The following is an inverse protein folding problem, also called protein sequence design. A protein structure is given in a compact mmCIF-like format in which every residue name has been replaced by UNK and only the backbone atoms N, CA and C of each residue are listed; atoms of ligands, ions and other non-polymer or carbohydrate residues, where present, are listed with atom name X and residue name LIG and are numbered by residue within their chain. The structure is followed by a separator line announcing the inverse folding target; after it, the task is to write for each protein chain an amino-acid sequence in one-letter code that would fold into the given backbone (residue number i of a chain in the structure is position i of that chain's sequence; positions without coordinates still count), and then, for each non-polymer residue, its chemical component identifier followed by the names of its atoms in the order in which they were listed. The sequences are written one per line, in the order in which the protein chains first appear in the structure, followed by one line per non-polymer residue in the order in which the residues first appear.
data_IF_192033162730
#
_entry.id   IF_192033162730
#
_cell.length_a   1.000
_cell.length_b   1.000
_cell.length_c   1.000
_cell.angle_alpha   90.00
_cell.angle_beta   90.00
_cell.angle_gamma   90.00
#
_symmetry.space_group_name_H-M   'P 1'
#
loop_
_entity.id
_entity.type
_entity.pdbx_description
1 polymer ?
#
# COMPACT_ATOMS: atom_id res chain seq x y z
N UNK A 1 8.04 -11.47 -0.15
CA UNK A 1 6.79 -11.95 -0.24
C UNK A 1 5.66 -10.67 0.27
N UNK A 2 5.81 -10.36 1.54
CA UNK A 2 5.09 -8.82 1.98
C UNK A 2 5.08 -7.39 0.77
N UNK A 3 6.24 -7.40 -0.19
CA UNK A 3 6.52 -6.62 -0.95
C UNK A 3 5.20 -6.98 -2.18
N UNK A 4 4.85 -8.11 -2.90
CA UNK A 4 4.18 -8.43 -3.76
C UNK A 4 2.81 -8.47 -3.46
N UNK A 5 2.53 -8.52 -2.35
CA UNK A 5 0.79 -8.26 -1.48
C UNK A 5 0.80 -7.13 -1.82
N UNK A 6 1.75 -6.05 -1.67
CA UNK A 6 1.14 -4.72 -1.73
C UNK A 6 1.22 -3.83 -3.19
N UNK A 7 2.38 -4.68 -3.99
CA UNK A 7 2.75 -4.12 -5.59
C UNK A 7 1.65 -4.64 -6.12
N UNK A 8 1.06 -5.14 -6.20
CA UNK A 8 0.42 -6.44 -6.95
C UNK A 8 -0.71 -6.10 -6.60
N UNK A 9 -1.58 -4.30 -7.19
CA UNK A 9 -2.76 -3.58 -7.39
C UNK A 9 -3.94 -4.53 -7.69
N UNK A 10 -3.65 -4.90 -8.48
CA UNK A 10 -4.65 -5.57 -9.51
C UNK A 10 -4.96 -7.01 -8.81
N UNK A 11 -4.10 -7.45 -8.03
CA UNK A 11 -4.92 -8.91 -6.65
C UNK A 11 -5.01 -8.14 -5.56
N UNK A 12 -5.64 -7.02 -5.22
CA UNK A 12 -6.21 -6.41 -3.96
C UNK A 12 -7.45 -7.24 -4.02
N UNK A 13 -8.29 -7.64 -4.88
CA UNK A 13 -9.35 -8.15 -4.61
C UNK A 13 -10.13 -9.27 -4.11
N UNK A 14 -8.69 -10.05 -4.06
CA UNK A 14 -7.95 -11.57 -3.51
C UNK A 14 -8.53 -11.65 -2.27
N UNK A 15 -8.02 -10.58 -1.46
CA UNK A 15 -7.37 -10.45 0.13
C UNK A 15 -7.96 -8.91 0.98
N UNK A 16 -7.45 -7.69 -0.06
CA UNK A 16 -8.32 -7.00 0.88
C UNK A 16 -9.97 -6.44 0.82
N UNK A 17 -10.45 -6.24 2.16
CA UNK A 17 -11.76 -6.37 2.02
C UNK A 17 -12.71 -5.36 1.78
N UNK A 18 -13.75 -5.32 0.97
CA UNK A 18 -14.15 -4.40 0.48
C UNK A 18 -13.86 -4.40 -0.69
N UNK A 19 -12.75 -4.55 -1.34
CA UNK A 19 -12.31 -4.47 -2.50
C UNK A 19 -13.16 -5.47 -3.43
N UNK A 20 -13.88 -4.88 -4.61
CA UNK A 20 -14.97 -6.04 -5.45
C UNK A 20 -13.44 -6.36 -6.88
N UNK A 21 -13.38 -5.05 -6.81
CA UNK A 21 -12.15 -5.30 -8.54
C UNK A 21 -11.41 -4.04 -8.12
N UNK A 22 -9.93 -4.74 -9.10
CA UNK A 22 -8.64 -4.21 -8.61
C UNK A 22 -7.70 -4.25 -10.41
N UNK A 23 -7.82 -3.24 -11.11
CA UNK A 23 -6.53 -3.67 -11.95
C UNK A 23 -5.59 -2.36 -12.28
N UNK A 24 -4.11 -2.66 -12.61
CA UNK A 24 -3.37 -2.04 -13.19
C UNK A 24 -3.87 -1.54 -14.68
N UNK A 25 -4.32 -0.32 -14.68
CA UNK A 25 -4.34 0.41 -16.06
C UNK A 25 -3.19 0.43 -16.97
N UNK A 26 -2.11 1.40 -16.38
CA UNK A 26 -0.85 1.63 -16.74
C UNK A 26 0.25 1.29 -16.23
N UNK A 27 1.44 0.70 -16.56
CA UNK A 27 2.27 0.62 -15.97
C UNK A 27 3.75 2.11 -16.56
N UNK A 28 3.83 3.20 -15.79
CA UNK A 28 4.74 4.50 -16.03
C UNK A 28 5.59 3.76 -16.39
N UNK A 29 6.46 3.58 -15.07
CA UNK A 29 8.02 3.19 -15.01
C UNK A 29 7.64 2.08 -14.23
N UNK A 30 9.46 1.53 -13.57
CA UNK A 30 9.61 0.98 -12.58
C UNK A 30 8.67 1.41 -11.22
N UNK A 31 8.33 0.98 -10.37
CA UNK A 31 7.62 1.23 -9.38
C UNK A 31 6.27 2.59 -9.00
N UNK A 32 5.89 2.36 -10.65
CA UNK A 32 4.97 3.69 -11.12
C UNK A 32 3.71 2.78 -12.21
N UNK A 33 2.46 2.98 -11.47
CA UNK A 33 1.49 2.65 -12.08
C UNK A 33 0.32 3.50 -12.13
N UNK A 34 -0.59 3.39 -13.14
CA UNK A 34 -2.00 3.38 -12.71
C UNK A 34 -2.91 2.33 -12.47
N UNK A 35 -3.62 2.61 -11.08
CA UNK A 35 -4.25 1.22 -10.94
C UNK A 35 -6.14 2.01 -10.85
N UNK A 36 -7.12 0.90 -11.02
CA UNK A 36 -7.93 1.55 -10.15
C UNK A 36 -8.40 0.16 -9.40
N UNK A 37 -9.27 1.16 -7.96
CA UNK A 37 -10.14 0.60 -6.91
C UNK A 37 -11.02 -0.01 -7.25
N UNK A 38 -11.91 -0.84 -7.39
CA UNK A 38 -13.59 -0.39 -7.10
C UNK A 38 -14.10 -1.50 -5.59
N UNK A 39 -14.84 -0.70 -4.82
CA UNK A 39 -15.79 -1.06 -4.08
C UNK A 39 -17.27 -1.26 -3.59
N UNK A 40 -17.46 -2.38 -3.53
CA UNK A 40 -19.05 -2.57 -3.58
C UNK A 40 -19.45 -2.26 -2.18
N UNK A 41 -20.84 -1.35 -2.09
CA UNK A 41 -21.08 -0.98 -0.81
C UNK A 41 -22.76 -1.83 -0.52
N UNK A 42 -23.24 -1.87 0.70
CA UNK A 42 -24.36 -2.37 0.62
C UNK A 42 -25.77 -1.76 0.30
N UNK A 43 -26.39 -2.21 -0.54
CA UNK A 43 -27.66 -1.24 -1.02
C UNK A 43 -28.17 -0.72 0.27
N UNK A 44 -28.22 0.49 -0.06
CA UNK A 44 -29.33 0.92 -1.20
C UNK A 44 -27.58 2.35 -2.03
N UNK A 45 -26.95 1.82 -1.24
CA UNK A 45 -25.35 2.59 -1.55
C UNK A 45 -24.83 1.69 -2.86
N UNK A 46 -24.92 2.99 -3.95
CA UNK A 46 -23.59 2.98 -4.81
C UNK A 46 -22.23 2.19 -4.60
N UNK A 47 -21.64 1.54 -5.50
CA UNK A 47 -20.19 1.34 -5.31
C UNK A 47 -19.65 2.44 -5.07
N UNK A 48 -18.32 2.24 -5.35
CA UNK A 48 -17.02 3.66 -5.41
C UNK A 48 -16.30 2.63 -6.06
N UNK A 49 -15.40 3.96 -6.67
CA UNK A 49 -14.61 3.72 -7.75
C UNK A 49 -13.38 4.67 -7.61
N UNK A 50 -12.21 4.02 -7.46
CA UNK A 50 -10.78 5.21 -7.78
C UNK A 50 -10.20 4.79 -8.48
N UNK A 51 -9.27 5.93 -9.08
CA UNK A 51 -8.20 5.48 -10.12
C UNK A 51 -7.02 6.24 -9.67
N UNK A 52 -6.09 5.02 -8.88
CA UNK A 52 -4.81 5.99 -8.12
C UNK A 52 -3.47 6.06 -9.53
N UNK A 53 -2.94 7.21 -8.74
CA UNK A 53 -1.41 6.54 -9.35
C UNK A 53 -0.74 6.05 -8.02
N UNK A 54 0.16 5.10 -8.11
CA UNK A 54 1.14 4.55 -7.23
C UNK A 54 2.51 4.86 -7.64
N UNK A 55 3.69 4.92 -6.71
CA UNK A 55 4.70 5.08 -6.98
C UNK A 55 5.73 4.35 -5.59
N UNK A 56 6.92 3.62 -6.05
CA UNK A 56 7.52 2.82 -4.74
C UNK A 56 8.66 3.80 -4.73
N UNK A 57 9.63 3.63 -3.73
CA UNK A 57 10.75 3.81 -3.63
C UNK A 57 11.48 3.14 -2.36
N UNK A 58 12.95 2.39 -2.63
CA UNK A 58 14.02 1.62 -2.16
C UNK A 58 14.16 2.59 -1.42
N UNK A 59 14.65 2.35 -0.45
CA UNK A 59 16.17 3.28 0.89
C UNK A 59 17.05 2.88 1.22
N UNK A 60 17.86 3.53 1.59
CA UNK A 60 18.99 3.09 1.91
C UNK A 60 19.09 1.67 2.90
N UNK A 61 18.43 2.03 3.79
CA UNK A 61 17.82 0.90 4.62
C UNK A 61 17.53 -0.32 4.45
N UNK A 62 17.39 -0.59 3.07
CA UNK A 62 16.79 -1.12 2.21
C UNK A 62 15.27 -1.62 2.27
N UNK A 63 14.51 -0.63 3.35
CA UNK A 63 13.32 -0.64 3.01
C UNK A 63 12.55 0.41 1.57
N UNK A 64 11.15 -0.15 1.66
CA UNK A 64 10.23 -0.19 0.78
C UNK A 64 9.24 0.31 0.44
N UNK A 65 8.97 1.45 0.80
CA UNK A 65 7.91 2.60 0.57
C UNK A 65 6.92 2.31 -0.91
N UNK A 66 5.55 2.28 -0.68
CA UNK A 66 4.89 2.40 -2.05
C UNK A 66 3.94 3.60 -1.72
N UNK A 67 3.60 4.68 -2.10
CA UNK A 67 2.73 5.77 -2.23
C UNK A 67 1.66 5.63 -3.26
N UNK A 68 0.31 5.83 -2.70
CA UNK A 68 -0.61 5.83 -3.95
C UNK A 68 -1.72 7.42 -3.17
N UNK A 69 -2.10 8.10 -4.51
CA UNK A 69 -2.87 9.21 -4.53
C UNK A 69 -4.11 8.95 -5.76
N UNK A 70 -5.02 9.73 -5.70
CA UNK A 70 -5.91 9.76 -7.09
C UNK A 70 -4.77 10.02 -8.03
N UNK A 71 -5.11 9.34 -9.20
CA UNK A 71 -4.33 9.98 -10.30
C UNK A 71 -5.23 11.31 -11.23
N UNK A 72 -3.98 11.97 -11.66
CA UNK A 72 -4.47 13.42 -12.04
C UNK A 72 -3.68 13.51 -13.91
N UNK A 73 -4.39 14.27 -14.63
CA UNK A 73 -4.21 14.47 -16.02
C UNK A 73 -2.17 14.11 -16.50
N UNK A 74 -1.77 14.70 -15.50
CA UNK A 74 -0.22 14.99 -15.34
C UNK A 74 0.72 13.63 -15.57
N UNK A 75 -0.35 13.00 -14.68
CA UNK A 75 0.31 11.30 -14.12
C UNK A 75 0.17 10.55 -15.81
N UNK A 76 -0.46 10.78 -16.58
CA UNK A 76 -0.88 9.77 -17.52
C UNK A 76 0.39 10.06 -18.65
N UNK A 77 0.78 9.26 -19.37
CA UNK A 77 1.09 9.52 -20.38
C UNK A 77 0.73 10.28 -21.59
N UNK A 78 1.71 11.50 -22.41
CA UNK A 78 0.60 12.54 -23.49
C UNK A 78 -0.11 11.33 -24.06
N UNK A 79 -0.93 12.30 -24.23
CA UNK A 79 -1.89 11.67 -25.10
C UNK A 79 -3.13 10.45 -24.60
N UNK A 80 -2.97 10.49 -23.05
CA UNK A 80 -3.37 9.53 -22.76
C UNK A 80 -4.69 9.84 -21.43
N UNK A 81 -5.83 9.58 -21.62
CA UNK A 81 -6.33 10.45 -20.61
C UNK A 81 -6.66 9.43 -19.08
N UNK A 82 -7.01 9.91 -17.90
CA UNK A 82 -7.00 9.45 -16.55
C UNK A 82 -8.50 8.17 -17.12
N UNK A 83 -8.16 6.87 -16.59
CA UNK A 83 -9.63 6.23 -16.64
C UNK A 83 -10.79 6.78 -15.86
N UNK A 84 -11.99 6.88 -17.00
CA UNK A 84 -12.89 6.99 -16.20
C UNK A 84 -13.91 6.41 -15.67
N UNK A 85 -14.47 6.94 -14.51
CA UNK A 85 -15.35 6.46 -13.64
C UNK A 85 -16.45 6.27 -14.16
N UNK A 86 -16.94 5.06 -14.30
CA UNK A 86 -18.49 4.95 -15.02
C UNK A 86 -19.18 5.43 -13.54
N UNK A 87 -19.74 6.76 -14.09
CA UNK A 87 -20.50 7.48 -12.69
C UNK A 87 -22.07 6.95 -12.45
N UNK A 88 -22.21 6.01 -13.60
CA UNK A 88 -23.81 5.49 -13.78
C UNK A 88 -23.89 4.21 -12.93
N UNK A 89 -22.63 3.76 -12.45
CA UNK A 89 -22.88 2.72 -11.70
C UNK A 89 -21.99 3.01 -10.14
N UNK A 90 -21.41 3.81 -10.29
CA UNK A 90 -20.41 4.08 -9.37
C UNK A 90 -20.22 5.45 -8.81
N UNK A 91 -20.06 5.80 -7.53
CA UNK A 91 -19.16 7.38 -7.36
C UNK A 91 -18.09 7.01 -7.17
N UNK A 92 -17.25 8.22 -7.76
CA UNK A 92 -16.16 8.13 -7.47
C UNK A 92 -15.26 8.77 -6.38
N UNK A 93 -14.98 7.73 -5.85
CA UNK A 93 -14.20 8.40 -3.87
C UNK A 93 -13.14 8.76 -4.32
N UNK A 94 -12.28 9.71 -3.52
CA UNK A 94 -11.38 10.30 -3.40
C UNK A 94 -10.11 9.83 -2.57
N UNK A 95 -8.60 9.17 -2.55
CA UNK A 95 -7.95 8.82 -1.98
C UNK A 95 -7.12 10.40 -1.92
N UNK A 96 -6.22 11.03 -1.06
CA UNK A 96 -5.79 12.37 -0.82
C UNK A 96 -4.72 11.73 -1.17
N UNK A 97 -4.20 11.14 0.10
CA UNK A 97 -2.99 9.99 0.08
C UNK A 97 -3.36 8.82 1.12
N UNK A 98 -2.23 7.73 0.28
CA UNK A 98 -1.93 6.87 1.34
C UNK A 98 -0.57 6.00 0.93
N UNK A 99 -0.42 4.79 1.45
CA UNK A 99 0.85 4.30 1.44
C UNK A 99 0.88 2.76 2.32
N UNK A 100 1.71 2.07 1.65
CA UNK A 100 2.37 1.06 2.65
C UNK A 100 4.38 1.34 2.81
N UNK A 101 4.80 0.62 3.93
CA UNK A 101 6.50 1.32 3.98
C UNK A 101 6.63 -0.12 5.18
N UNK A 102 7.17 -1.24 4.43
CA UNK A 102 8.28 -2.05 4.74
C UNK A 102 9.57 -2.27 5.01
N UNK A 103 9.57 -2.56 6.00
CA UNK A 103 10.83 -2.49 6.87
C UNK A 103 11.43 -4.02 7.15
N UNK A 104 12.14 -4.38 6.49
CA UNK A 104 13.15 -5.90 6.62
C UNK A 104 13.56 -6.31 8.44
N UNK A 105 13.00 -6.54 8.99
CA UNK A 105 13.42 -6.83 10.52
C UNK A 105 14.49 -8.18 10.40
N UNK A 106 14.38 -9.30 9.77
CA UNK A 106 15.22 -10.08 9.81
C UNK A 106 14.19 -11.11 8.13
N UNK A 107 15.17 -11.89 7.84
CA UNK A 107 14.92 -12.46 6.56
C UNK A 107 13.55 -12.95 6.06
N UNK A 108 12.33 -13.28 7.26
CA UNK A 108 11.20 -13.68 7.55
C UNK A 108 9.75 -12.27 8.21
N UNK A 109 10.89 -11.76 8.32
CA UNK A 109 10.20 -10.48 9.40
C UNK A 109 9.93 -9.29 8.61
N UNK A 110 8.84 -8.38 8.46
CA UNK A 110 8.70 -7.36 7.82
C UNK A 110 7.87 -6.67 8.79
N UNK A 111 8.72 -5.65 9.15
CA UNK A 111 7.63 -4.76 10.02
C UNK A 111 6.46 -3.44 8.76
N UNK A 112 5.80 -3.33 8.96
CA UNK A 112 4.66 -2.89 7.80
C UNK A 112 3.91 -1.93 8.77
N UNK A 113 4.16 -0.31 8.21
CA UNK A 113 3.52 0.95 8.68
C UNK A 113 2.15 0.82 6.95
N UNK A 114 1.32 1.02 7.59
CA UNK A 114 0.22 1.52 6.76
C UNK A 114 -0.48 2.77 7.27
N UNK A 115 -0.62 4.31 6.47
CA UNK A 115 -1.68 4.71 6.49
C UNK A 115 -2.61 5.30 5.24
N UNK A 116 -3.54 6.25 5.51
CA UNK A 116 -3.99 6.63 3.99
C UNK A 116 -5.44 7.67 4.32
N UNK A 117 -5.63 8.24 3.10
CA UNK A 117 -6.89 9.10 3.59
C UNK A 117 -7.72 9.01 2.58
N UNK A 118 -8.90 8.38 2.72
CA UNK A 118 -9.61 8.48 1.84
C UNK A 118 -10.96 8.68 2.19
N UNK A 119 -11.87 9.27 1.11
CA UNK A 119 -13.12 9.86 1.14
C UNK A 119 -14.18 8.93 0.44
N UNK A 120 -14.96 7.96 0.50
CA UNK A 120 -15.93 7.27 -0.19
C UNK A 120 -16.78 7.91 -0.82
N UNK A 121 -17.21 9.55 -0.15
CA UNK A 121 -18.18 10.36 -0.55
C UNK A 121 -19.49 9.70 -0.13
N UNK A 122 -19.72 9.63 0.94
CA UNK A 122 -20.75 9.14 1.73
C UNK A 122 -21.27 10.37 2.19
N UNK A 123 -22.36 11.11 1.69
CA UNK A 123 -23.09 11.87 2.41
C UNK A 123 -23.93 11.62 3.77
N UNK A 124 -24.16 12.33 4.59
CA UNK A 124 -24.73 12.39 5.97
C UNK A 124 -24.06 11.59 7.02
N UNK A 125 -23.04 10.89 6.84
CA UNK A 125 -22.24 10.29 7.58
C UNK A 125 -21.08 11.05 8.56
N UNK A 126 -21.37 11.08 9.62
CA UNK A 126 -19.78 12.21 10.32
C UNK A 126 -18.69 11.29 10.58
N UNK A 127 -17.81 12.04 10.09
CA UNK A 127 -16.38 11.61 9.85
C UNK A 127 -15.98 11.34 11.58
N UNK A 128 -16.35 11.24 12.71
CA UNK A 128 -16.56 9.88 13.34
C UNK A 128 -16.70 8.91 13.16
N UNK A 129 -17.81 8.22 12.45
CA UNK A 129 -18.34 7.43 11.71
C UNK A 129 -17.28 6.49 10.91
N UNK A 130 -16.67 7.40 10.14
CA UNK A 130 -15.25 6.74 9.15
C UNK A 130 -14.17 6.50 10.05
N UNK A 131 -14.03 7.28 10.93
CA UNK A 131 -12.68 6.80 11.79
C UNK A 131 -12.82 6.10 12.63
N UNK A 132 -14.27 5.32 12.57
CA UNK A 132 -14.45 4.34 13.34
C UNK A 132 -14.45 2.80 13.39
N UNK A 133 -15.03 3.12 11.53
CA UNK A 133 -15.07 1.75 10.96
C UNK A 133 -13.36 1.61 10.05
N UNK A 134 -12.76 2.75 9.95
CA UNK A 134 -11.17 2.65 9.34
C UNK A 134 -10.59 1.94 10.36
N UNK A 135 -10.14 2.55 11.46
CA UNK A 135 -9.43 1.61 12.95
C UNK A 135 -10.29 0.25 13.31
N UNK A 136 -11.53 -0.57 12.68
CA UNK A 136 -11.70 -1.96 12.84
C UNK A 136 -11.73 -2.47 11.86
N UNK A 137 -10.93 -1.81 10.70
CA UNK A 137 -10.88 -2.39 9.48
C UNK A 137 -9.38 -2.49 9.21
N UNK A 138 -8.43 -1.60 9.99
CA UNK A 138 -6.92 -1.74 9.63
C UNK A 138 -6.09 -2.98 10.08
N UNK A 139 -6.68 -3.30 11.62
CA UNK A 139 -5.99 -4.74 11.95
C UNK A 139 -6.09 -5.66 11.47
N UNK A 140 -7.42 -5.97 11.42
CA UNK A 140 -7.82 -7.10 10.30
C UNK A 140 -6.81 -7.05 9.23
N UNK A 141 -7.23 -5.78 8.53
CA UNK A 141 -6.63 -5.91 7.13
C UNK A 141 -4.99 -6.06 7.33
N UNK A 142 -4.24 -6.04 7.86
CA UNK A 142 -2.58 -6.18 8.41
C UNK A 142 -2.58 -7.93 8.30
N UNK A 143 -3.81 -8.19 9.33
CA UNK A 143 -4.02 -9.97 8.76
C UNK A 143 -3.65 -10.60 8.41
N UNK A 144 -4.85 -10.35 7.21
CA UNK A 144 -5.07 -10.49 5.81
C UNK A 144 -4.02 -10.44 5.23
N UNK A 145 -3.48 -9.45 5.10
CA UNK A 145 -1.90 -9.38 4.31
C UNK A 145 -0.96 -9.70 4.39
N UNK A 146 -0.96 -10.44 5.89
CA UNK A 146 0.32 -11.14 6.58
C UNK A 146 0.07 -12.53 6.11
N UNK A 147 -1.22 -13.07 6.18
CA UNK A 147 -1.93 -14.14 5.88
C UNK A 147 -1.54 -14.72 4.32
N UNK A 148 -2.24 -13.49 3.97
CA UNK A 148 -1.90 -13.57 2.11
C UNK A 148 -0.50 -14.31 1.55
N UNK A 149 0.93 -13.09 2.02
CA UNK A 149 1.96 -13.10 2.20
C UNK A 149 2.75 -14.70 2.93
N UNK A 150 2.21 -15.25 3.49
CA UNK A 150 2.32 -16.60 4.15
C UNK A 150 2.32 -17.29 2.75
N UNK A 151 1.18 -17.27 1.76
CA UNK A 151 0.45 -18.69 1.08
C UNK A 151 0.57 -17.64 -0.17
N UNK A 152 1.92 -17.65 -0.79
CA UNK A 152 2.47 -17.66 -1.43
C UNK A 152 2.63 -18.59 -2.50
N UNK A 153 3.05 -19.45 -1.76
CA UNK A 153 3.40 -21.00 -2.57
C UNK A 153 1.95 -21.08 -3.63
N UNK A 154 2.11 -21.50 -4.70
CA UNK A 154 1.27 -22.05 -5.94
C UNK A 154 0.86 -20.90 -6.12
N UNK A 155 0.59 -19.73 -5.76
CA UNK A 155 -0.26 -18.61 -6.30
C UNK A 155 0.30 -17.38 -7.48
N UNK A 156 -0.28 -16.73 -7.82
CA UNK A 156 -0.44 -15.79 -8.64
C UNK A 156 0.60 -14.79 -8.30
N UNK A 157 0.96 -14.90 -7.03
CA UNK A 157 1.82 -14.10 -6.72
C UNK A 157 3.41 -14.53 -6.92
N UNK A 158 3.53 -15.70 -6.46
CA UNK A 158 4.27 -16.75 -6.80
C UNK A 158 5.03 -16.83 -8.30
N UNK A 159 3.79 -16.70 -9.05
CA UNK A 159 3.89 -17.10 -10.85
C UNK A 159 4.93 -15.76 -10.86
N UNK A 160 4.55 -14.01 -10.75
CA UNK A 160 5.01 -13.10 -10.71
C UNK A 160 6.20 -13.00 -9.94
N UNK A 161 6.46 -13.33 -9.12
CA UNK A 161 8.19 -13.16 -8.16
C UNK A 161 8.65 -14.09 -8.95
N UNK A 162 8.40 -15.07 -9.79
CA UNK A 162 9.35 -16.14 -10.38
C UNK A 162 9.24 -15.33 -12.05
N UNK A 163 8.93 -14.25 -12.33
CA UNK A 163 8.96 -13.68 -13.91
C UNK A 163 7.99 -14.32 -14.57
N UNK A 164 7.10 -15.33 -14.63
CA UNK A 164 6.14 -15.99 -15.35
C UNK A 164 5.20 -15.25 -15.81
N UNK A 165 5.08 -14.22 -15.69
CA UNK A 165 3.88 -13.50 -15.86
C UNK A 165 4.61 -12.22 -16.72
N UNK A 166 4.88 -11.51 -16.03
CA UNK A 166 6.32 -10.10 -15.98
C UNK A 166 7.49 -9.88 -16.04
N UNK A 167 8.55 -10.02 -16.76
CA UNK A 167 9.95 -9.47 -16.56
C UNK A 167 9.77 -8.48 -15.91
N UNK A 168 9.54 -7.71 -16.15
CA UNK A 168 9.82 -6.44 -15.58
C UNK A 168 9.10 -6.38 -13.63
N UNK A 169 8.55 -7.17 -13.89
CA UNK A 169 8.01 -7.36 -12.14
C UNK A 169 8.98 -8.58 -11.53
N UNK A 170 9.40 -9.47 -12.18
CA UNK A 170 10.22 -10.15 -11.74
C UNK A 170 12.23 -9.49 -11.39
N UNK A 171 12.12 -8.59 -12.54
CA UNK A 171 13.68 -7.63 -12.13
C UNK A 171 13.78 -7.11 -10.74
N UNK A 172 12.24 -6.28 -10.16
CA UNK A 172 12.21 -6.27 -9.00
C UNK A 172 12.34 -6.69 -8.09
N UNK A 173 11.24 -7.97 -7.97
CA UNK A 173 11.44 -8.71 -6.99
C UNK A 173 12.73 -9.56 -6.68
N UNK A 174 13.72 -9.64 -7.83
CA UNK A 174 15.26 -10.02 -7.57
C UNK A 174 16.10 -9.31 -7.06
N UNK A 175 16.40 -8.02 -7.27
CA UNK A 175 16.71 -7.37 -6.96
C UNK A 175 16.70 -6.52 -5.33
N UNK A 176 15.52 -6.78 -4.98
CA UNK A 176 15.08 -6.13 -3.46
C UNK A 176 15.37 -7.91 -2.77
N UNK A 177 15.38 -8.86 -3.37
CA UNK A 177 15.73 -10.25 -2.56
C UNK A 177 17.61 -9.97 -2.30
N UNK A 178 18.14 -9.68 -3.77
CA UNK A 178 19.21 -9.37 -3.59
C UNK A 178 19.85 -8.58 -2.52
N UNK A 179 19.44 -7.31 -2.22
CA UNK A 179 19.08 -6.66 -0.85
C UNK A 179 19.08 -6.85 0.24
N UNK A 180 17.99 -7.75 -0.05
CA UNK A 180 17.96 -8.31 1.50
C UNK A 180 19.07 -9.45 1.94
N UNK A 181 19.18 -10.05 1.25
CA UNK A 181 20.42 -11.29 1.73
C UNK A 181 21.89 -10.52 1.88
N UNK A 182 21.67 -9.06 1.69
CA UNK A 182 23.17 -9.09 1.89
C UNK A 182 22.93 -7.57 3.70
N UNK A 183 21.63 -7.90 4.26
CA UNK A 183 21.22 -7.56 5.39
C UNK A 183 21.98 -8.34 6.56
N UNK A 184 23.02 -8.31 7.09
CA UNK A 184 23.81 -8.89 8.35
C UNK A 184 22.45 -8.72 9.23
N UNK A 185 21.86 -10.08 9.42
CA UNK A 185 20.83 -9.98 10.53
C UNK A 185 21.52 -9.73 12.15
N UNK A 186 20.97 -8.18 11.87
CA UNK A 186 21.19 -7.23 13.32
C UNK A 186 21.16 -8.67 14.54
N UNK A 187 22.41 -8.55 15.00
CA UNK A 187 22.41 -9.60 15.89
C UNK A 187 21.71 -10.31 16.79
N UNK A 188 21.68 -11.35 16.54
CA UNK A 188 20.54 -11.85 17.52
C UNK A 188 20.59 -11.55 19.49
N UNK A 189 19.29 -10.93 19.24
CA UNK A 189 19.19 -10.32 20.90
C UNK A 189 18.27 -11.82 21.46
N UNK A 190 19.28 -12.03 21.78
CA UNK A 190 19.62 -13.36 22.90
C UNK A 190 17.91 -13.65 23.33
N UNK A 191 17.25 -14.65 23.21
CA UNK A 191 15.59 -14.93 23.48
C UNK A 191 15.30 -15.63 24.59
N UNK A 192 16.26 -15.01 25.95
CA UNK A 192 16.65 -15.66 27.28
C UNK A 192 16.07 -14.65 28.42
N UNK A 193 14.70 -14.38 28.20
CA UNK A 193 13.88 -13.48 28.83
C UNK A 193 12.34 -14.12 28.87
N UNK A 194 12.11 -15.51 30.06
CA UNK A 194 10.74 -15.64 30.28
C UNK A 194 9.20 -14.77 29.11
N UNK A 195 8.45 -16.23 29.00
CA UNK A 195 7.50 -15.51 27.87
C UNK A 195 6.36 -14.61 28.47
N UNK A 196 6.80 -13.31 28.73
CA UNK A 196 5.76 -12.29 29.00
C UNK A 196 5.64 -11.65 27.70
N UNK A 197 4.71 -11.26 27.18
CA UNK A 197 4.16 -10.78 25.34
C UNK A 197 5.11 -9.05 25.51
N UNK A 198 6.41 -9.03 25.57
CA UNK A 198 6.23 -7.61 25.19
C UNK A 198 5.11 -6.66 24.80
N UNK A 199 5.31 -5.36 26.10
CA UNK A 199 4.07 -4.46 25.52
C UNK A 199 4.75 -3.75 23.87
N UNK A 200 3.79 -3.59 23.06
CA UNK A 200 3.78 -3.39 21.81
C UNK A 200 4.37 -1.87 21.84
N UNK A 201 4.56 -1.09 23.14
CA UNK A 201 5.40 -0.05 23.40
C UNK A 201 6.45 0.48 23.36
N UNK A 202 7.10 -0.70 23.21
CA UNK A 202 9.10 -0.44 23.58
C UNK A 202 9.71 -0.13 21.85
N UNK A 203 8.67 0.14 21.12
CA UNK A 203 9.32 0.43 19.66
C UNK A 203 9.30 2.11 19.73
N UNK A 204 8.25 2.84 20.57
CA UNK A 204 8.38 4.00 20.46
C UNK A 204 9.30 5.04 20.73
N UNK A 205 10.31 4.58 21.54
CA UNK A 205 10.87 4.82 22.47
C UNK A 205 13.02 5.15 21.34
N UNK A 206 12.47 4.59 20.49
CA UNK A 206 13.73 4.24 19.02
C UNK A 206 13.65 5.65 18.69
N UNK A 207 14.67 6.63 18.75
CA UNK A 207 14.73 7.63 18.04
C UNK A 207 14.80 7.67 16.80
N UNK A 208 15.62 6.61 15.96
CA UNK A 208 15.32 6.38 14.38
C UNK A 208 14.11 6.17 14.02
N UNK A 209 13.32 5.10 14.77
CA UNK A 209 12.32 4.81 14.41
C UNK A 209 10.95 6.25 14.59
N UNK A 210 11.00 7.00 15.68
CA UNK A 210 10.28 8.31 15.23
C UNK A 210 10.38 9.09 14.26
N UNK A 211 11.84 9.43 14.00
CA UNK A 211 12.39 10.19 12.71
C UNK A 211 11.63 9.63 11.52
N UNK A 212 12.00 8.16 11.51
CA UNK A 212 11.40 7.70 10.22
C UNK A 212 9.57 7.84 10.12
N UNK A 213 8.70 7.87 11.29
CA UNK A 213 7.76 7.77 10.93
C UNK A 213 7.44 9.55 10.52
N UNK A 214 7.68 10.21 11.03
CA UNK A 214 7.89 11.74 11.23
C UNK A 214 8.02 12.02 9.31
N UNK A 215 9.49 11.60 8.71
CA UNK A 215 9.58 11.74 7.29
C UNK A 215 9.28 11.16 6.82
N UNK A 216 7.89 9.64 7.15
CA UNK A 216 6.82 9.31 5.94
C UNK A 216 6.01 10.14 6.49
N UNK A 217 5.49 10.70 7.55
CA UNK A 217 3.75 11.24 7.39
C UNK A 217 4.14 12.71 6.95
N UNK A 218 5.53 13.30 7.14
CA UNK A 218 6.07 14.95 6.12
C UNK A 218 6.06 14.92 4.83
N UNK A 219 6.75 13.27 4.28
CA UNK A 219 6.67 13.32 2.65
C UNK A 219 5.06 12.97 1.97
N UNK A 220 4.41 12.70 2.88
CA UNK A 220 2.78 12.05 2.45
C UNK A 220 2.26 13.60 2.63
N UNK A 221 2.55 14.56 3.41
CA UNK A 221 1.67 15.76 3.45
C UNK A 221 2.80 16.89 2.37
N UNK A 222 3.70 16.78 2.58
CA UNK A 222 4.18 17.52 1.32
C UNK A 222 3.33 17.29 -0.26
N UNK A 223 3.78 15.92 -0.56
CA UNK A 223 2.84 15.61 -1.81
C UNK A 223 1.40 15.88 -1.93
N UNK A 224 0.80 15.66 -0.88
CA UNK A 224 -0.37 16.40 -0.79
C UNK A 224 -0.88 18.01 -0.75
N UNK A 225 0.08 18.67 -0.23
CA UNK A 225 -0.37 19.95 -0.22
C UNK A 225 0.23 20.39 -1.76
N UNK A 226 1.27 20.06 -2.11
CA UNK A 226 1.63 20.10 -3.52
C UNK A 226 0.55 19.66 -4.68
N UNK A 227 0.01 18.96 -4.45
CA UNK A 227 -1.39 18.41 -5.18
C UNK A 227 -2.34 19.74 -4.99
N UNK A 228 -2.49 20.14 -3.80
CA UNK A 228 -3.34 21.30 -3.65
C UNK A 228 -3.01 22.57 -4.13
N UNK A 229 -2.01 23.03 -3.87
CA UNK A 229 -1.05 24.06 -4.83
C UNK A 229 -1.09 24.31 -5.87
N UNK A 230 -0.81 23.29 -6.91
CA UNK A 230 -0.96 23.46 -8.21
C UNK A 230 -2.28 22.81 -8.74
N UNK A 231 -3.58 23.01 -8.22
CA UNK A 231 -4.41 23.29 -8.54
C UNK A 231 -5.06 22.08 -10.16
N UNK A 232 -4.25 21.57 -10.13
CA UNK A 232 -4.65 20.56 -11.05
C UNK A 232 -4.93 19.64 -10.55
N UNK A 233 -6.45 19.61 -9.97
CA UNK A 233 -7.42 18.30 -9.71
C UNK A 233 -8.22 18.01 -10.87
#
# INVERSE_FOLDING_TARGET
NMLSVVYEFDLFKNWFPGISASAKEHELARFRLIASLGMDLPWPMWGRRSVLYAYGDVYNDDSVAIYFRDAVGSDMPAGVDVPAVDESNYVKASCLYGGFHLIPIAEDKTFVKFCFNFDPKIAGLPTSFFNYVAQRTCIPLLGLMSKTARKIEGSEYERRIQGKVSPKSAEIYKEIKERLASIDVLGEADPGGDGETAPINEGRSNPAYCKYLQAFQIKMLEEALETDRTGKA
#
